data_IF_968882742517
#
_entry.id   IF_968882742517
#
_cell.length_a   1.000
_cell.length_b   1.000
_cell.length_c   1.000
_cell.angle_alpha   90.00
_cell.angle_beta   90.00
_cell.angle_gamma   90.00
#
_symmetry.space_group_name_H-M   'P 1'
#
loop_
_entity.id
_entity.type
_entity.pdbx_description
1 polymer ?
#
# COMPACT_ATOMS: atom_id res chain seq x y z
N UNK A 1 23.29 -4.50 -25.17
CA UNK A 1 24.14 -3.14 -24.08
C UNK A 1 23.37 -3.81 -22.81
N UNK A 2 24.26 -4.19 -21.93
CA UNK A 2 23.84 -5.22 -20.57
C UNK A 2 23.42 -3.85 -19.80
N UNK A 3 22.37 -3.88 -19.67
CA UNK A 3 21.53 -2.96 -18.59
C UNK A 3 21.85 -3.27 -16.78
N UNK A 4 22.94 -2.28 -17.03
CA UNK A 4 23.61 -2.27 -14.94
C UNK A 4 22.03 -1.97 -14.33
N UNK A 5 21.86 -2.76 -13.62
CA UNK A 5 21.28 -3.05 -12.15
C UNK A 5 21.86 -2.15 -11.50
N UNK A 6 21.43 -0.78 -11.25
CA UNK A 6 22.25 0.13 -10.49
C UNK A 6 21.37 -0.11 -8.95
N UNK A 7 20.28 -0.36 -8.59
CA UNK A 7 19.64 -0.12 -7.71
C UNK A 7 18.33 -1.21 -7.42
N UNK A 8 18.62 -2.36 -6.52
CA UNK A 8 17.22 -3.55 -6.17
C UNK A 8 17.12 -3.18 -4.66
N UNK A 9 15.81 -2.94 -5.08
CA UNK A 9 14.87 -2.52 -3.70
C UNK A 9 13.59 -3.83 -3.03
N UNK A 10 14.02 -4.44 -3.06
CA UNK A 10 12.46 -5.21 -2.50
C UNK A 10 11.47 -4.62 -1.80
N UNK A 11 10.38 -4.43 -2.22
CA UNK A 11 9.20 -3.58 -1.86
C UNK A 11 7.85 -4.69 -1.89
N UNK A 12 6.65 -5.11 -0.50
CA UNK A 12 5.79 -4.93 -0.68
C UNK A 12 5.02 -6.48 -1.22
N UNK A 13 6.08 -7.70 -1.56
CA UNK A 13 6.40 -9.07 -2.26
C UNK A 13 6.30 -8.90 -3.85
N UNK A 14 7.24 -7.25 -3.95
CA UNK A 14 7.84 -7.21 -5.15
C UNK A 14 9.04 -7.07 -5.32
N UNK A 15 9.80 -6.24 -6.64
CA UNK A 15 11.25 -5.64 -6.70
C UNK A 15 10.89 -4.78 -7.51
N UNK A 16 11.80 -3.84 -7.14
CA UNK A 16 11.95 -2.48 -7.86
C UNK A 16 13.41 -2.66 -8.67
N UNK A 17 13.45 -2.60 -9.60
CA UNK A 17 14.61 -2.11 -10.50
C UNK A 17 15.32 -0.96 -10.85
N UNK A 18 16.09 -0.01 -10.77
CA UNK A 18 16.70 0.77 -11.21
C UNK A 18 17.51 0.52 -12.86
N UNK A 19 16.79 0.78 -14.14
CA UNK A 19 17.43 0.86 -15.01
C UNK A 19 17.71 2.24 -16.25
N UNK A 20 18.52 2.18 -17.18
CA UNK A 20 18.90 3.71 -17.29
C UNK A 20 17.23 4.41 -17.96
N UNK A 21 16.90 3.95 -18.11
CA UNK A 21 15.65 4.56 -18.60
C UNK A 21 14.26 4.89 -17.57
N UNK A 22 14.78 4.69 -16.59
CA UNK A 22 14.03 4.79 -15.21
C UNK A 22 13.33 3.49 -13.96
N UNK A 23 12.78 3.02 -13.72
CA UNK A 23 12.44 2.34 -12.84
C UNK A 23 11.51 0.89 -13.35
N UNK A 24 11.60 -0.20 -13.14
CA UNK A 24 11.10 -1.43 -13.40
C UNK A 24 10.62 -2.32 -12.65
N UNK A 25 9.43 -2.94 -12.32
CA UNK A 25 8.49 -3.51 -11.54
C UNK A 25 8.41 -4.84 -11.74
N UNK A 26 8.82 -5.90 -10.64
CA UNK A 26 9.10 -7.08 -10.73
C UNK A 26 8.15 -7.76 -9.74
N UNK A 27 6.69 -8.56 -9.65
CA UNK A 27 6.55 -9.09 -11.48
C UNK A 27 5.60 -7.42 -11.64
N UNK A 28 5.37 -7.04 -12.97
CA UNK A 28 4.61 -6.33 -13.36
C UNK A 28 3.51 -7.27 -14.68
N UNK A 29 2.57 -6.96 -14.85
CA UNK A 29 1.91 -7.66 -16.02
C UNK A 29 2.08 -7.03 -17.36
N UNK A 30 2.75 -5.99 -17.42
CA UNK A 30 4.14 -5.75 -18.76
C UNK A 30 4.81 -5.69 -18.17
N UNK A 31 5.89 -6.73 -18.33
CA UNK A 31 7.12 -6.67 -17.86
C UNK A 31 8.16 -4.94 -18.39
N UNK A 32 7.87 -4.83 -19.57
CA UNK A 32 8.50 -3.66 -20.19
C UNK A 32 7.97 -2.45 -19.94
N UNK A 33 6.94 -2.36 -18.60
CA UNK A 33 6.71 -1.08 -17.94
C UNK A 33 7.77 -0.82 -17.81
N UNK A 34 8.00 0.81 -18.04
CA UNK A 34 9.13 2.05 -16.96
C UNK A 34 8.20 3.08 -16.29
N UNK A 35 8.80 3.13 -14.98
CA UNK A 35 8.43 3.83 -14.54
C UNK A 35 9.87 5.20 -14.49
N UNK A 36 8.71 6.48 -14.53
CA UNK A 36 9.66 7.71 -14.96
C UNK A 36 10.82 7.90 -13.22
N UNK A 37 9.66 7.61 -11.92
CA UNK A 37 9.89 7.71 -10.90
C UNK A 37 9.83 6.73 -9.96
N UNK A 38 10.72 6.63 -8.94
CA UNK A 38 10.52 5.49 -7.91
C UNK A 38 9.57 5.78 -6.83
N UNK A 39 8.50 6.47 -6.89
CA UNK A 39 7.50 6.57 -6.21
C UNK A 39 6.48 5.99 -7.00
N UNK A 40 6.61 6.12 -8.09
CA UNK A 40 5.11 5.55 -9.22
C UNK A 40 4.97 4.26 -9.13
N UNK A 41 6.13 3.33 -9.12
CA UNK A 41 6.83 2.66 -9.10
C UNK A 41 6.46 1.88 -7.63
N UNK A 42 6.83 2.07 -6.58
CA UNK A 42 6.72 2.41 -4.86
C UNK A 42 4.96 2.07 -4.89
N UNK A 43 4.22 3.09 -5.35
CA UNK A 43 2.91 3.33 -5.46
C UNK A 43 2.07 2.18 -6.03
N UNK A 44 2.06 1.86 -7.22
CA UNK A 44 2.11 0.30 -7.90
C UNK A 44 2.32 -0.64 -6.81
N UNK A 45 3.27 -1.12 -6.86
CA UNK A 45 3.54 -2.23 -5.96
C UNK A 45 2.86 -2.17 -4.35
N UNK A 46 2.36 -0.52 -3.90
CA UNK A 46 1.60 -1.11 -2.77
C UNK A 46 0.07 -1.41 -3.00
N UNK A 47 -0.40 -0.78 -4.77
CA UNK A 47 -1.69 -1.29 -4.96
C UNK A 47 -2.02 -2.45 -5.00
N UNK A 48 -0.92 -3.01 -5.71
CA UNK A 48 -0.84 -4.34 -6.10
C UNK A 48 -0.90 -5.75 -5.18
N UNK A 49 0.19 -5.20 -3.89
CA UNK A 49 0.52 -5.57 -2.71
C UNK A 49 -1.50 -6.13 -1.98
N UNK A 50 -1.95 -4.86 -1.87
CA UNK A 50 -2.99 -5.10 -1.35
C UNK A 50 -4.80 -5.74 -2.28
N UNK A 51 -4.23 -5.74 -3.33
CA UNK A 51 -5.42 -6.52 -4.28
C UNK A 51 -4.95 -8.03 -3.90
N UNK A 52 -3.74 -8.03 -4.04
CA UNK A 52 -3.48 -9.52 -3.89
C UNK A 52 -4.12 -9.84 -2.54
N UNK A 53 -4.42 -9.54 -1.49
CA UNK A 53 -4.84 -9.73 -0.15
C UNK A 53 -6.28 -10.56 -0.37
N UNK A 54 -6.41 -11.92 -0.05
CA UNK A 54 -7.47 -12.87 -0.01
C UNK A 54 -8.39 -12.56 1.08
N UNK A 55 -7.80 -11.53 2.35
CA UNK A 55 -9.04 -10.78 2.95
C UNK A 55 -9.48 -9.18 2.86
N UNK A 56 -10.12 -8.78 3.38
CA UNK A 56 -10.51 -7.02 3.15
C UNK A 56 -9.35 -6.19 3.38
N UNK A 57 -9.28 -5.73 2.45
CA UNK A 57 -7.94 -4.36 2.35
C UNK A 57 -8.23 -3.26 1.83
N UNK A 58 -7.56 -2.23 1.87
CA UNK A 58 -7.45 -0.68 1.62
C UNK A 58 -6.34 -0.44 2.03
N UNK A 59 -5.85 0.93 0.95
CA UNK A 59 -4.86 1.91 1.69
C UNK A 59 -5.33 2.92 1.35
N UNK A 60 -5.44 3.53 3.02
CA UNK A 60 -5.75 5.07 3.45
C UNK A 60 -4.71 6.11 3.48
N UNK A 61 -4.97 7.40 2.68
CA UNK A 61 -4.28 8.00 2.66
C UNK A 61 -4.25 9.33 3.46
N UNK A 62 -3.02 10.54 3.42
CA UNK A 62 -3.00 11.46 4.29
C UNK A 62 -4.45 12.16 4.84
N UNK A 63 -5.46 12.81 3.66
CA UNK A 63 -7.09 12.68 4.22
C UNK A 63 -7.98 11.94 4.41
N UNK A 64 -7.62 10.83 4.84
CA UNK A 64 -7.95 9.28 5.13
C UNK A 64 -9.21 9.21 4.26
N UNK A 65 -9.11 9.24 3.11
CA UNK A 65 -9.82 8.35 2.05
C UNK A 65 -9.36 7.01 1.98
N UNK A 66 -10.06 5.97 1.43
CA UNK A 66 -9.91 4.78 0.71
C UNK A 66 -9.47 4.68 -0.62
N UNK A 67 -7.72 5.74 -0.64
CA UNK A 67 -7.19 5.35 -2.32
C UNK A 67 -7.30 4.37 -2.51
N UNK A 68 -7.23 3.41 -1.99
CA UNK A 68 -7.38 2.00 -3.28
C UNK A 68 -8.35 0.82 -1.98
N UNK A 69 -9.10 0.41 -2.65
CA UNK A 69 -9.35 -0.90 -2.19
C UNK A 69 -9.34 -2.23 -3.07
N UNK A 70 -8.89 -3.31 -2.21
CA UNK A 70 -9.30 -4.67 -2.60
C UNK A 70 -10.59 -5.19 -3.34
N UNK A 71 -10.35 -6.31 -4.21
CA UNK A 71 -11.73 -6.92 -4.98
C UNK A 71 -12.86 -7.14 -3.64
N UNK A 72 -12.28 -7.43 -2.47
CA UNK A 72 -13.06 -7.74 -1.39
C UNK A 72 -13.75 -6.96 -1.32
N UNK A 73 -13.30 -5.47 -0.13
CA UNK A 73 -14.22 -4.63 0.15
C UNK A 73 -14.90 -3.89 -1.25
N UNK A 74 -14.20 -3.75 -2.38
CA UNK A 74 -14.94 -3.67 -3.47
C UNK A 74 -16.74 -4.02 -3.70
N UNK A 75 -16.69 -5.54 -2.91
CA UNK A 75 -18.17 -6.12 -3.17
C UNK A 75 -18.79 -5.34 -1.58
N UNK A 76 -18.18 -5.50 -0.44
CA UNK A 76 -18.48 -5.17 0.52
C UNK A 76 -18.88 -3.83 0.79
N UNK A 77 -18.25 -3.07 0.14
CA UNK A 77 -18.81 -1.37 0.01
C UNK A 77 -17.50 -1.02 1.06
N UNK A 78 -17.00 0.26 0.67
CA UNK A 78 -16.05 0.92 1.86
C UNK A 78 -16.09 1.25 3.09
N UNK A 79 -17.77 1.77 3.06
CA UNK A 79 -18.46 2.15 4.80
C UNK A 79 -18.43 0.84 5.49
N UNK A 80 -18.78 -0.37 5.03
CA UNK A 80 -18.90 -1.50 5.62
C UNK A 80 -16.99 -1.90 6.31
N UNK A 81 -16.43 -1.70 5.46
CA UNK A 81 -15.15 -1.80 5.66
C UNK A 81 -14.56 -0.94 6.82
N UNK A 82 -14.25 0.02 6.53
CA UNK A 82 -13.81 1.24 7.51
C UNK A 82 -14.95 2.35 7.25
N UNK A 83 -16.24 2.90 8.18
CA UNK A 83 -16.80 3.80 7.98
C UNK A 83 -15.81 5.27 8.20
N UNK A 84 -16.00 5.92 7.54
CA UNK A 84 -15.72 7.29 7.49
C UNK A 84 -14.75 7.88 8.84
N UNK A 85 -15.98 7.68 9.80
CA UNK A 85 -15.02 8.56 10.85
C UNK A 85 -13.90 7.80 11.43
N UNK A 86 -13.74 6.86 11.20
CA UNK A 86 -12.34 6.07 11.55
C UNK A 86 -10.84 6.39 11.17
N UNK A 87 -11.14 6.27 9.75
CA UNK A 87 -9.84 6.43 8.61
C UNK A 87 -8.72 7.16 8.91
N UNK A 88 -9.40 8.93 9.14
CA UNK A 88 -7.94 9.86 10.20
C UNK A 88 -7.58 9.10 10.98
N UNK A 89 -8.16 8.81 12.06
CA UNK A 89 -7.41 8.35 13.26
C UNK A 89 -6.51 7.15 12.93
N UNK A 90 -7.06 6.09 11.92
CA UNK A 90 -5.89 4.96 11.60
C UNK A 90 -4.77 5.54 10.62
N UNK A 91 -5.22 6.51 9.85
CA UNK A 91 -4.02 6.96 9.47
C UNK A 91 -2.70 7.61 10.39
N UNK A 92 -3.43 8.17 11.39
CA UNK A 92 -2.65 9.26 12.66
C UNK A 92 -2.30 7.74 13.17
N UNK A 93 -2.50 6.90 13.16
CA UNK A 93 -1.55 5.73 13.58
C UNK A 93 -0.48 5.38 12.98
N UNK A 94 -0.81 5.25 11.51
CA UNK A 94 0.29 4.87 10.71
C UNK A 94 1.67 6.12 10.83
N UNK A 95 1.53 7.19 11.06
CA UNK A 95 2.25 8.21 10.94
C UNK A 95 3.46 7.79 11.91
N UNK A 96 3.35 7.17 13.19
CA UNK A 96 4.58 7.18 14.23
C UNK A 96 5.09 5.86 13.89
N UNK A 97 4.58 4.54 13.03
CA UNK A 97 5.21 3.45 12.79
C UNK A 97 6.05 3.48 11.91
N UNK A 98 6.81 2.84 11.61
CA UNK A 98 8.35 2.71 11.06
C UNK A 98 8.09 2.53 9.66
N UNK A 99 8.75 2.27 8.74
CA UNK A 99 8.27 1.92 7.30
C UNK A 99 8.27 0.46 7.38
N UNK A 100 6.92 -0.02 7.22
CA UNK A 100 6.32 -1.36 6.99
C UNK A 100 6.18 -2.14 8.83
N UNK A 101 5.89 -1.51 8.94
CA UNK A 101 5.86 -1.85 10.74
C UNK A 101 4.77 -1.96 10.71
N UNK A 102 4.08 -2.53 11.65
CA UNK A 102 2.49 -3.56 11.79
C UNK A 102 1.75 -2.92 13.19
N UNK A 103 0.98 -2.17 13.03
CA UNK A 103 -0.03 -2.23 14.26
C UNK A 103 -1.24 -2.61 14.43
N UNK A 104 -1.81 -3.46 15.57
CA UNK A 104 -3.20 -4.01 15.32
C UNK A 104 -3.98 -3.06 16.15
N UNK A 105 -5.37 -2.59 15.60
CA UNK A 105 -6.10 -1.56 15.72
C UNK A 105 -7.61 -2.69 15.79
N UNK A 106 -8.18 -2.42 17.23
CA UNK A 106 -9.27 -2.81 17.25
C UNK A 106 -10.44 -2.01 17.23
N UNK A 107 -11.59 -2.11 15.51
CA UNK A 107 -12.60 -1.32 15.19
C UNK A 107 -13.67 -1.28 16.32
N UNK A 108 -14.15 -0.73 16.42
CA UNK A 108 -14.90 -0.70 17.64
C UNK A 108 -16.32 -1.01 17.06
N UNK A 109 -16.44 -0.06 15.83
CA UNK A 109 -18.24 -0.27 14.94
C UNK A 109 -18.22 -1.78 15.03
N UNK A 110 -17.56 -2.56 14.76
CA UNK A 110 -18.19 -4.07 14.63
C UNK A 110 -17.03 -5.28 15.13
N UNK A 111 -16.04 -4.58 16.23
CA UNK A 111 -15.92 -5.10 16.96
C UNK A 111 -14.51 -6.39 16.47
N UNK A 112 -14.07 -5.91 14.85
CA UNK A 112 -13.24 -6.32 14.34
C UNK A 112 -11.65 -5.53 14.15
N UNK A 113 -10.67 -7.05 14.30
CA UNK A 113 -9.45 -6.21 14.53
C UNK A 113 -8.91 -5.84 13.13
N UNK A 114 -8.08 -5.16 13.06
CA UNK A 114 -7.70 -4.41 11.43
C UNK A 114 -6.18 -4.32 11.96
N UNK A 115 -5.17 -4.85 10.88
CA UNK A 115 -3.61 -4.42 10.87
C UNK A 115 -3.37 -3.20 10.06
N UNK A 116 -2.96 -1.91 10.50
CA UNK A 116 -2.11 -1.24 9.65
C UNK A 116 -0.88 -1.27 9.53
N UNK A 117 -0.51 -0.83 8.63
CA UNK A 117 0.75 -1.19 8.17
C UNK A 117 1.52 0.20 7.62
N UNK A 118 2.90 0.62 7.75
CA UNK A 118 2.62 2.37 7.06
C UNK A 118 3.71 1.72 6.24
N UNK A 119 3.35 2.41 4.88
CA UNK A 119 4.12 1.79 3.67
C UNK A 119 4.48 3.55 3.46
N UNK A 120 6.02 3.61 3.12
CA UNK A 120 6.83 4.54 2.48
C UNK A 120 6.61 4.40 1.11
N UNK A 121 6.01 5.62 0.52
CA UNK A 121 6.30 5.41 -1.29
C UNK A 121 6.99 6.72 -1.74
N UNK A 122 6.51 7.75 -1.28
CA UNK A 122 6.86 8.67 -1.72
C UNK A 122 7.51 10.05 -0.50
N UNK A 123 9.11 10.03 -0.10
CA UNK A 123 9.48 11.07 1.60
C UNK A 123 8.69 12.09 1.20
N UNK A 124 8.26 12.93 -0.02
CA UNK A 124 7.87 14.43 -0.39
C UNK A 124 6.27 14.09 -0.26
N UNK A 125 5.58 13.01 -0.11
CA UNK A 125 4.10 12.51 -0.33
C UNK A 125 4.11 12.10 1.22
N UNK A 126 4.79 11.66 1.77
CA UNK A 126 5.00 10.56 3.06
C UNK A 126 4.52 9.26 3.49
N UNK A 127 4.12 8.76 4.30
CA UNK A 127 3.04 7.52 4.05
C UNK A 127 1.80 7.29 4.16
N UNK A 128 1.61 6.21 3.37
CA UNK A 128 -0.02 5.42 3.37
C UNK A 128 -0.12 4.68 4.68
N UNK A 129 -1.38 4.05 4.75
CA UNK A 129 -1.54 3.23 5.87
C UNK A 129 -2.43 2.06 4.99
N UNK A 130 -1.54 0.75 5.06
CA UNK A 130 -2.23 -0.69 4.45
C UNK A 130 -3.15 -0.99 5.49
N UNK A 131 -4.15 -0.82 5.51
CA UNK A 131 -5.22 -1.32 6.55
C UNK A 131 -5.97 -2.43 5.89
N UNK A 132 -5.85 -3.85 6.58
CA UNK A 132 -6.41 -5.27 6.51
C UNK A 132 -7.16 -5.70 7.44
N UNK A 133 -8.24 -6.47 7.17
CA UNK A 133 -8.59 -7.23 8.47
C UNK A 133 -7.87 -8.28 8.82
N UNK A 134 -7.69 -8.91 10.28
CA UNK A 134 -7.00 -9.91 10.99
C UNK A 134 -8.37 -11.06 10.46
N UNK A 135 -7.55 -11.94 9.87
CA UNK A 135 -8.31 -13.33 9.61
C UNK A 135 -8.72 -14.37 10.73
#
# INVERSE_FOLDING_TARGET
MSDRLEMVCGFLGGTIVAVDSGYKVFPHPKPEKIYNRLSDAKWFLALRWCDRLDIPAGIINNTGELAFLNHIVLKLGAENFIPQQYRLEIFALCLSLQPNEIYTYKLLFNNRDLEIQALEIDPRYGKVALVREVA
#
